data_IF_529449635953
#
_entry.id   IF_529449635953
#
_cell.length_a   1.000
_cell.length_b   1.000
_cell.length_c   1.000
_cell.angle_alpha   90.00
_cell.angle_beta   90.00
_cell.angle_gamma   90.00
#
_symmetry.space_group_name_H-M   'P 1'
#
loop_
_entity.id
_entity.type
_entity.pdbx_description
1 polymer ?
#
# COMPACT_ATOMS: atom_id res chain seq x y z
N UNK A 1 33.08 20.80 2.37
CA UNK A 1 31.87 19.75 2.00
C UNK A 1 32.90 18.78 1.78
N UNK A 2 34.34 18.53 1.88
CA UNK A 2 35.09 17.39 2.04
C UNK A 2 34.63 16.15 2.59
N UNK A 3 33.74 15.93 3.64
CA UNK A 3 33.57 14.22 4.47
C UNK A 3 32.06 13.97 3.26
N UNK A 4 31.64 14.58 2.91
CA UNK A 4 30.35 13.88 2.02
C UNK A 4 30.15 12.74 1.75
N UNK A 5 31.54 11.96 0.83
CA UNK A 5 31.32 10.40 0.64
C UNK A 5 31.62 9.64 1.74
N UNK A 6 32.20 10.16 3.05
CA UNK A 6 32.10 8.88 4.60
C UNK A 6 30.85 9.39 4.91
N UNK A 7 30.24 10.72 4.87
CA UNK A 7 28.82 10.21 5.46
C UNK A 7 27.96 9.92 4.81
N UNK A 8 27.69 9.96 3.31
CA UNK A 8 26.99 9.16 2.19
C UNK A 8 27.57 7.86 2.75
N UNK A 9 28.46 7.04 2.82
CA UNK A 9 28.68 5.71 3.32
C UNK A 9 28.04 5.20 4.27
N UNK A 10 28.54 6.17 5.73
CA UNK A 10 27.92 5.59 6.87
C UNK A 10 26.27 5.59 6.69
N UNK A 11 25.63 6.88 6.08
CA UNK A 11 23.95 6.81 5.81
C UNK A 11 23.74 5.53 5.10
N UNK A 12 24.07 5.14 4.08
CA UNK A 12 23.78 4.19 2.92
C UNK A 12 23.72 2.95 4.01
N UNK A 13 25.04 2.66 4.70
CA UNK A 13 24.88 1.17 5.44
C UNK A 13 23.80 1.08 6.17
N UNK A 14 23.18 2.25 6.71
CA UNK A 14 21.93 2.19 7.33
C UNK A 14 20.29 2.15 6.73
N UNK A 15 20.56 2.80 5.62
CA UNK A 15 19.34 3.02 4.81
C UNK A 15 19.62 1.11 4.20
N UNK A 16 20.63 0.61 3.45
CA UNK A 16 20.91 -0.81 3.42
C UNK A 16 20.04 -2.06 4.41
N UNK A 17 20.53 -1.30 5.53
CA UNK A 17 20.04 -2.42 6.42
C UNK A 17 18.63 -2.30 6.93
N UNK A 18 17.77 -1.19 6.94
CA UNK A 18 16.46 -0.83 6.35
C UNK A 18 16.22 -1.40 5.53
N UNK A 19 16.63 -1.46 4.29
CA UNK A 19 15.54 -1.90 3.17
C UNK A 19 15.78 -3.05 3.20
N UNK A 20 16.91 -3.90 3.58
CA UNK A 20 17.34 -5.23 3.62
C UNK A 20 16.43 -5.92 4.52
N UNK A 21 15.95 -4.80 5.63
CA UNK A 21 15.09 -5.62 6.89
C UNK A 21 13.52 -5.29 6.08
N UNK A 22 13.34 -4.40 5.55
CA UNK A 22 11.71 -4.50 4.90
C UNK A 22 11.37 -5.92 4.07
N UNK A 23 12.78 -6.11 3.34
CA UNK A 23 12.46 -7.45 2.40
C UNK A 23 12.78 -8.59 3.09
N UNK A 24 12.71 -8.45 4.87
CA UNK A 24 13.07 -10.15 5.38
C UNK A 24 11.72 -10.51 5.12
N UNK A 25 11.40 -11.83 4.38
CA UNK A 25 10.89 -13.04 4.27
C UNK A 25 10.36 -13.03 5.61
N UNK A 26 9.13 -12.80 5.90
CA UNK A 26 8.48 -13.77 7.31
C UNK A 26 9.20 -15.02 7.86
N UNK A 27 9.87 -15.06 8.73
CA UNK A 27 9.92 -16.47 9.22
C UNK A 27 8.75 -17.51 8.39
N UNK A 28 9.94 -18.81 8.15
CA UNK A 28 9.69 -19.75 7.90
C UNK A 28 7.88 -20.39 8.70
N UNK A 29 8.09 -20.17 9.64
CA UNK A 29 7.34 -20.37 11.17
C UNK A 29 5.82 -19.61 10.56
N UNK A 30 6.33 -18.58 10.47
CA UNK A 30 4.92 -17.31 10.11
C UNK A 30 4.42 -17.86 9.07
N UNK A 31 5.29 -18.45 8.08
CA UNK A 31 4.38 -18.47 6.60
C UNK A 31 3.69 -19.56 6.55
N UNK A 32 4.52 -20.73 7.43
CA UNK A 32 3.36 -22.08 7.46
C UNK A 32 2.62 -21.48 8.76
N UNK A 33 2.45 -20.81 9.78
CA UNK A 33 1.05 -20.42 10.47
C UNK A 33 -0.35 -19.71 9.89
N UNK A 34 0.44 -18.41 9.26
CA UNK A 34 -0.12 -17.98 8.23
C UNK A 34 -0.95 -19.04 6.99
N UNK A 35 -0.28 -19.66 6.45
CA UNK A 35 -0.70 -20.86 5.62
C UNK A 35 -1.97 -21.93 6.65
N UNK A 36 -1.82 -21.97 7.34
CA UNK A 36 -2.18 -22.78 8.49
C UNK A 36 -3.53 -22.48 8.98
N UNK A 37 -3.51 -21.19 9.25
CA UNK A 37 -4.70 -20.29 9.26
C UNK A 37 -5.27 -19.65 8.53
N UNK A 38 -4.96 -19.51 7.10
CA UNK A 38 -5.68 -19.42 5.72
C UNK A 38 -6.78 -20.61 5.85
N UNK A 39 -5.67 -21.47 5.49
CA UNK A 39 -6.68 -23.21 5.77
C UNK A 39 -7.93 -23.18 6.33
N UNK A 40 -7.29 -23.03 7.77
CA UNK A 40 -8.54 -22.72 8.89
C UNK A 40 -9.56 -22.29 8.57
N UNK A 41 -9.32 -20.88 8.24
CA UNK A 41 -10.40 -19.69 7.75
C UNK A 41 -11.24 -20.44 6.86
N UNK A 42 -10.63 -20.60 5.89
CA UNK A 42 -11.28 -21.28 4.31
C UNK A 42 -12.52 -22.31 4.74
N UNK A 43 -11.77 -23.26 5.50
CA UNK A 43 -12.71 -24.00 6.18
C UNK A 43 -13.51 -23.80 7.21
N UNK A 44 -13.61 -22.53 7.78
CA UNK A 44 -14.39 -22.42 8.79
C UNK A 44 -15.57 -21.44 7.85
N UNK A 45 -15.01 -20.99 6.75
CA UNK A 45 -16.37 -20.11 5.96
C UNK A 45 -17.13 -21.16 5.19
N UNK A 46 -16.25 -22.66 4.75
CA UNK A 46 -16.81 -23.32 4.01
C UNK A 46 -17.72 -24.24 4.88
N UNK A 47 -17.80 -24.05 6.08
CA UNK A 47 -18.67 -25.20 7.02
C UNK A 47 -19.81 -23.83 7.32
N UNK A 48 -19.49 -22.62 7.39
CA UNK A 48 -20.33 -21.95 8.06
C UNK A 48 -21.42 -21.38 6.22
N UNK A 49 -20.62 -21.16 5.51
CA UNK A 49 -21.91 -21.59 3.99
C UNK A 49 -21.91 -22.71 4.04
N UNK A 50 -23.40 -23.71 3.80
CA UNK A 50 -23.46 -25.13 4.28
C UNK A 50 -22.65 -26.15 3.17
N UNK A 51 -22.33 -25.84 2.22
CA UNK A 51 -21.42 -26.09 1.25
C UNK A 51 -20.99 -27.71 1.73
N UNK A 52 -20.23 -27.93 2.76
CA UNK A 52 -19.62 -29.04 3.85
C UNK A 52 -21.11 -29.92 4.04
N UNK A 53 -21.92 -29.51 5.23
CA UNK A 53 -22.96 -30.17 5.50
C UNK A 53 -23.83 -30.50 4.12
N UNK A 54 -23.78 -29.85 3.12
CA UNK A 54 -24.73 -30.46 1.42
C UNK A 54 -23.98 -31.76 1.24
N UNK A 55 -22.18 -31.51 0.65
CA UNK A 55 -21.37 -32.17 0.80
C UNK A 55 -21.62 -33.74 1.04
N UNK A 56 -21.39 -33.84 2.88
CA UNK A 56 -21.23 -34.84 2.95
C UNK A 56 -23.11 -35.91 3.40
N UNK A 57 -24.50 -34.82 3.32
CA UNK A 57 -25.30 -35.17 2.89
C UNK A 57 -25.36 -35.93 1.29
N UNK A 58 -24.38 -35.31 0.75
CA UNK A 58 -24.14 -36.15 -0.79
C UNK A 58 -23.60 -37.32 -0.86
N UNK A 59 -22.81 -37.47 -0.04
CA UNK A 59 -21.70 -38.22 0.07
C UNK A 59 -22.31 -39.86 1.18
N UNK A 60 -23.35 -39.10 2.12
CA UNK A 60 -23.92 -39.88 2.80
C UNK A 60 -25.06 -41.46 2.18
N UNK A 61 -25.57 -40.61 0.92
CA UNK A 61 -26.35 -41.54 0.29
C UNK A 61 -25.18 -42.69 -0.24
N UNK A 62 -23.88 -42.92 -0.51
CA UNK A 62 -22.70 -43.64 -0.80
C UNK A 62 -21.93 -43.90 0.40
N UNK A 63 -21.93 -43.69 1.61
CA UNK A 63 -21.53 -44.19 2.78
C UNK A 63 -22.39 -43.90 3.49
N UNK A 64 -23.02 -44.98 4.06
CA UNK A 64 -24.00 -44.84 5.09
C UNK A 64 -23.31 -44.29 6.80
N UNK A 65 -22.96 -42.79 6.94
CA UNK A 65 -22.63 -42.50 8.05
C UNK A 65 -23.58 -42.24 9.25
N UNK A 66 -22.76 -43.42 10.14
CA UNK A 66 -24.18 -42.98 11.47
C UNK A 66 -23.35 -42.73 12.72
N UNK A 67 -23.61 -41.23 13.02
CA UNK A 67 -22.81 -40.23 14.06
C UNK A 67 -23.82 -40.48 15.20
N UNK A 68 -23.93 -41.29 16.27
CA UNK A 68 -24.71 -41.81 17.27
C UNK A 68 -26.03 -41.91 17.12
N UNK A 69 -27.19 -41.41 17.41
CA UNK A 69 -28.69 -41.45 17.65
C UNK A 69 -28.96 -40.47 16.03
N UNK A 70 -28.21 -39.78 14.93
CA UNK A 70 -28.21 -39.29 14.31
C UNK A 70 -28.39 -40.24 13.25
N UNK A 71 -29.54 -40.21 12.07
CA UNK A 71 -29.43 -41.53 10.76
C UNK A 71 -29.16 -40.26 9.76
N UNK A 72 -28.21 -40.26 8.86
CA UNK A 72 -27.79 -39.08 7.91
C UNK A 72 -28.39 -39.28 6.86
N UNK A 73 -29.10 -41.02 6.29
CA UNK A 73 -29.38 -41.39 5.40
C UNK A 73 -31.39 -40.45 5.51
N UNK A 74 -31.82 -40.19 6.29
CA UNK A 74 -33.42 -39.54 6.60
C UNK A 74 -33.56 -38.45 5.89
N UNK A 75 -32.33 -38.03 5.67
CA UNK A 75 -32.89 -36.11 5.14
C UNK A 75 -33.71 -35.29 5.63
N UNK A 76 -33.64 -35.39 6.97
CA UNK A 76 -34.50 -34.39 7.78
C UNK A 76 -33.64 -33.41 7.88
N UNK A 77 -34.29 -32.28 7.70
CA UNK A 77 -33.72 -31.13 8.24
C UNK A 77 -33.02 -30.63 9.40
N UNK A 78 -33.82 -31.77 10.77
CA UNK A 78 -32.99 -31.46 11.52
C UNK A 78 -31.53 -32.12 11.63
N UNK A 79 -31.65 -33.51 11.16
CA UNK A 79 -30.04 -33.91 11.26
C UNK A 79 -29.37 -33.32 10.49
N UNK A 80 -29.81 -32.76 9.45
CA UNK A 80 -29.12 -31.18 8.37
C UNK A 80 -28.34 -29.99 9.19
N UNK A 81 -29.32 -29.42 10.08
CA UNK A 81 -28.94 -28.56 11.30
C UNK A 81 -27.87 -28.97 12.15
N UNK A 82 -27.75 -30.39 12.73
CA UNK A 82 -26.76 -30.70 13.96
C UNK A 82 -25.56 -30.72 13.48
N UNK A 83 -25.73 -31.44 11.81
CA UNK A 83 -24.41 -31.65 11.29
C UNK A 83 -23.91 -30.22 11.08
N UNK A 84 -24.55 -29.45 10.10
CA UNK A 84 -23.91 -27.99 10.19
C UNK A 84 -23.47 -27.41 11.52
N UNK A 85 -23.97 -27.24 12.56
CA UNK A 85 -23.48 -26.58 13.85
C UNK A 85 -22.52 -27.53 14.38
N UNK A 86 -22.26 -28.35 14.49
CA UNK A 86 -21.46 -29.44 14.95
C UNK A 86 -19.87 -29.37 13.99
N UNK A 87 -20.48 -29.16 13.11
CA UNK A 87 -19.26 -28.67 12.07
C UNK A 87 -18.61 -27.38 12.07
N UNK A 88 -19.40 -26.37 12.13
CA UNK A 88 -19.01 -24.87 12.67
C UNK A 88 -18.65 -24.62 13.68
N UNK A 89 -19.06 -25.68 14.92
CA UNK A 89 -18.35 -25.58 16.39
C UNK A 89 -17.02 -26.57 16.49
N UNK A 90 -16.61 -27.24 15.63
CA UNK A 90 -15.43 -28.08 15.37
C UNK A 90 -14.61 -26.55 14.94
N UNK A 91 -15.10 -26.60 13.77
CA UNK A 91 -14.22 -25.16 13.04
C UNK A 91 -14.07 -23.97 13.88
N UNK A 92 -14.85 -24.04 14.35
CA UNK A 92 -14.04 -22.42 15.27
C UNK A 92 -13.15 -22.76 16.67
N UNK A 93 -13.30 -24.63 16.91
CA UNK A 93 -12.34 -24.57 18.21
C UNK A 93 -11.18 -24.65 17.71
N UNK A 94 -10.93 -25.34 16.19
CA UNK A 94 -9.27 -25.37 15.62
C UNK A 94 -8.85 -23.58 15.32
N UNK A 95 -9.75 -22.21 14.81
CA UNK A 95 -9.40 -21.64 14.44
C UNK A 95 -9.24 -20.45 15.62
N UNK A 96 -9.78 -20.64 16.82
CA UNK A 96 -10.01 -19.86 18.06
C UNK A 96 -8.18 -19.81 18.85
N UNK A 97 -7.68 -21.49 18.74
CA UNK A 97 -6.46 -21.71 19.30
C UNK A 97 -5.27 -20.97 17.97
N UNK A 98 -5.38 -20.86 17.02
CA UNK A 98 -4.67 -20.71 15.56
C UNK A 98 -4.33 -19.14 15.70
N UNK A 99 -5.64 -18.20 16.24
CA UNK A 99 -5.99 -16.98 16.07
C UNK A 99 -4.96 -16.48 17.32
N UNK A 100 -5.30 -17.38 18.32
CA UNK A 100 -4.50 -17.23 19.83
C UNK A 100 -2.99 -17.26 19.91
N UNK A 101 -2.44 -18.35 18.91
CA UNK A 101 -0.91 -18.57 18.90
C UNK A 101 -0.38 -17.37 17.57
N UNK A 102 -0.78 -17.42 16.44
CA UNK A 102 -0.60 -16.34 15.88
C UNK A 102 -0.24 -14.88 16.84
N UNK A 103 -1.31 -14.05 17.57
CA UNK A 103 -0.88 -12.96 18.56
C UNK A 103 -0.15 -13.02 19.34
N UNK A 104 0.28 -14.61 19.67
CA UNK A 104 1.44 -14.54 20.60
C UNK A 104 2.48 -15.24 20.05
N UNK A 105 2.66 -15.23 18.44
CA UNK A 105 4.03 -15.25 17.92
C UNK A 105 4.44 -13.80 17.47
N UNK A 106 3.77 -13.34 16.63
CA UNK A 106 3.35 -12.09 16.37
C UNK A 106 4.15 -10.64 17.63
N UNK A 107 3.64 -11.12 19.25
CA UNK A 107 4.23 -10.66 19.41
C UNK A 107 5.73 -10.46 20.78
N UNK A 108 5.87 -11.56 20.17
CA UNK A 108 7.32 -12.33 20.02
C UNK A 108 8.45 -11.78 18.77
N UNK A 109 7.82 -12.05 17.85
CA UNK A 109 8.83 -11.59 16.54
C UNK A 109 9.09 -9.43 17.05
N UNK A 110 8.02 -9.18 17.29
CA UNK A 110 7.75 -7.50 17.55
C UNK A 110 9.56 -7.23 18.56
N UNK A 111 9.06 -8.16 19.56
CA UNK A 111 9.96 -8.23 20.56
C UNK A 111 11.99 -8.57 20.32
N UNK A 112 11.70 -9.39 18.86
CA UNK A 112 13.35 -9.96 18.51
C UNK A 112 13.83 -9.05 17.49
N UNK A 113 13.35 -8.28 16.74
CA UNK A 113 13.38 -6.88 15.91
C UNK A 113 13.00 -5.66 15.93
N UNK A 114 13.85 -4.73 17.14
CA UNK A 114 13.75 -3.67 17.31
C UNK A 114 13.73 -2.69 15.67
N UNK A 115 13.32 -2.24 14.82
CA UNK A 115 13.69 -1.93 13.41
C UNK A 115 14.73 -1.36 13.55
N UNK A 116 16.03 -1.25 12.48
CA UNK A 116 17.20 -0.64 12.46
C UNK A 116 16.85 0.67 12.68
N UNK A 117 17.72 1.97 13.91
CA UNK A 117 17.62 3.35 13.64
C UNK A 117 17.08 4.13 12.25
N UNK A 118 15.93 4.68 12.17
CA UNK A 118 15.44 5.51 11.35
C UNK A 118 16.26 6.58 10.85
N UNK A 119 16.23 6.57 9.70
CA UNK A 119 16.47 7.66 8.80
C UNK A 119 15.91 8.70 8.45
N UNK A 120 15.59 10.04 8.46
CA UNK A 120 14.97 11.27 8.40
C UNK A 120 14.67 11.23 7.20
N UNK A 121 13.54 12.01 7.07
CA UNK A 121 13.07 11.99 5.47
C UNK A 121 14.31 12.78 4.65
N UNK A 122 15.03 13.56 5.34
CA UNK A 122 16.30 14.50 4.81
C UNK A 122 17.28 13.89 4.07
N UNK A 123 17.85 12.49 5.44
CA UNK A 123 18.80 11.85 5.52
C UNK A 123 18.25 10.73 3.99
N UNK A 124 16.96 10.44 3.94
CA UNK A 124 17.34 9.22 2.63
C UNK A 124 17.05 10.14 1.51
N UNK A 125 16.37 11.57 1.77
CA UNK A 125 16.60 12.46 0.57
C UNK A 125 18.35 12.65 -0.19
N UNK A 126 18.63 12.84 0.68
CA UNK A 126 20.15 12.93 0.44
C UNK A 126 20.85 11.54 -0.04
N UNK A 127 20.86 10.15 0.87
CA UNK A 127 21.18 8.94 0.30
C UNK A 127 20.80 9.41 -1.12
N UNK A 128 19.58 8.70 -1.18
CA UNK A 128 18.99 8.96 -2.62
C UNK A 128 19.57 9.60 -3.81
N UNK A 129 19.81 11.12 -3.44
CA UNK A 129 20.20 12.47 -4.53
C UNK A 129 21.77 11.76 -4.65
N UNK A 130 22.23 11.51 -3.97
CA UNK A 130 24.25 11.50 -3.84
C UNK A 130 24.24 9.80 -4.19
N UNK A 131 23.68 9.01 -4.28
CA UNK A 131 23.35 7.43 -5.10
C UNK A 131 23.02 7.62 -6.42
N UNK A 132 22.54 8.88 -7.06
CA UNK A 132 22.01 9.17 -8.26
C UNK A 132 23.06 9.68 -8.53
N UNK A 133 23.82 10.74 -8.19
CA UNK A 133 25.00 11.05 -8.12
C UNK A 133 26.02 10.06 -8.81
N UNK A 134 26.54 9.74 -7.99
CA UNK A 134 27.67 8.48 -7.46
C UNK A 134 27.56 7.31 -8.89
N UNK A 135 26.35 6.55 -9.14
CA UNK A 135 26.27 5.87 -10.13
C UNK A 135 26.48 6.53 -11.45
N UNK A 136 25.95 7.73 -11.33
CA UNK A 136 26.20 8.37 -13.23
C UNK A 136 27.40 8.96 -12.75
N UNK A 137 28.37 9.48 -11.95
CA UNK A 137 29.79 9.40 -11.85
C UNK A 137 30.73 8.42 -12.36
N UNK A 138 29.91 6.79 -12.25
CA UNK A 138 30.66 5.78 -12.10
C UNK A 138 30.27 5.43 -13.86
N UNK A 139 29.28 5.64 -14.37
CA UNK A 139 29.26 5.89 -15.29
C UNK A 139 30.22 6.18 -16.41
N UNK A 140 30.17 7.66 -16.11
CA UNK A 140 31.88 8.36 -17.56
C UNK A 140 33.10 8.38 -16.90
N UNK A 141 33.26 6.91 -15.94
CA UNK A 141 34.47 6.04 -15.91
C UNK A 141 34.46 4.76 -16.54
N UNK A 142 33.11 4.34 -15.66
CA UNK A 142 32.94 2.66 -17.00
C UNK A 142 32.36 2.37 -17.96
N UNK A 143 30.89 3.88 -18.92
CA UNK A 143 31.01 3.54 -19.81
C UNK A 143 29.64 2.25 -19.72
N UNK A 144 29.15 1.90 -18.32
CA UNK A 144 28.05 0.85 -18.06
C UNK A 144 26.74 1.54 -18.17
N UNK A 145 26.29 1.11 -19.34
CA UNK A 145 24.19 1.51 -19.20
C UNK A 145 23.67 1.30 -18.03
N UNK A 146 23.86 0.58 -16.91
CA UNK A 146 23.52 -0.17 -16.01
C UNK A 146 23.39 1.16 -14.81
N UNK A 147 24.72 1.76 -14.80
CA UNK A 147 25.18 2.80 -14.04
C UNK A 147 24.10 3.93 -14.31
N UNK A 148 23.70 4.38 -15.56
CA UNK A 148 22.66 5.24 -15.92
C UNK A 148 20.96 4.99 -15.26
N UNK A 149 20.53 3.38 -15.63
CA UNK A 149 19.69 2.99 -15.29
C UNK A 149 19.34 3.41 -14.13
N UNK A 150 20.23 2.55 -12.91
CA UNK A 150 20.64 2.53 -11.59
C UNK A 150 20.03 3.97 -11.03
N UNK A 151 20.65 5.51 -11.48
CA UNK A 151 20.75 6.93 -11.25
C UNK A 151 19.10 7.33 -11.54
N UNK A 152 18.67 6.29 -12.53
CA UNK A 152 17.29 6.35 -13.17
C UNK A 152 16.51 6.56 -12.02
N UNK A 153 16.33 5.20 -11.73
CA UNK A 153 15.70 4.07 -10.84
C UNK A 153 15.81 4.77 -9.29
N UNK A 154 17.17 5.36 -8.42
CA UNK A 154 16.99 6.41 -7.81
C UNK A 154 16.30 7.61 -7.75
N UNK A 155 16.56 8.35 -8.71
CA UNK A 155 15.63 9.79 -8.73
C UNK A 155 14.24 9.37 -8.97
N UNK A 156 13.98 8.28 -9.74
CA UNK A 156 12.32 7.99 -10.00
C UNK A 156 12.01 7.47 -8.61
N UNK A 157 12.86 6.92 -7.64
CA UNK A 157 12.13 6.66 -5.98
C UNK A 157 11.98 7.62 -5.04
N UNK A 158 12.83 8.99 -5.59
CA UNK A 158 12.88 10.23 -4.74
C UNK A 158 11.26 10.87 -5.39
N UNK A 159 10.72 10.53 -6.86
CA UNK A 159 9.89 11.87 -7.35
C UNK A 159 8.16 10.71 -7.36
N UNK A 160 8.48 9.23 -7.79
CA UNK A 160 7.24 8.69 -7.55
C UNK A 160 6.35 8.33 -6.73
N UNK A 161 6.40 8.57 -5.41
CA UNK A 161 6.07 8.34 -4.05
C UNK A 161 4.70 9.44 -4.00
N UNK A 162 4.09 10.41 -5.10
CA UNK A 162 3.19 11.14 -5.80
C UNK A 162 1.90 10.10 -5.65
N UNK A 163 1.89 9.15 -6.21
CA UNK A 163 0.89 8.49 -6.81
C UNK A 163 0.16 8.20 -5.50
N UNK A 164 0.34 7.52 -4.52
CA UNK A 164 0.09 7.25 -3.34
C UNK A 164 -0.52 8.16 -2.36
N UNK A 165 0.47 9.49 -2.46
CA UNK A 165 0.17 10.72 -1.23
C UNK A 165 -0.42 11.42 -1.45
N UNK A 166 -1.13 11.69 -2.71
CA UNK A 166 -2.26 12.62 -3.02
C UNK A 166 -3.44 11.90 -3.25
N UNK A 167 -3.57 10.44 -3.28
CA UNK A 167 -4.76 9.56 -3.09
C UNK A 167 -4.95 9.83 -1.65
N UNK A 168 -4.15 9.83 -0.72
CA UNK A 168 -4.29 10.09 0.75
C UNK A 168 -4.24 11.17 1.03
N UNK A 169 -4.01 12.48 0.83
CA UNK A 169 -4.08 13.65 1.18
C UNK A 169 -5.29 13.74 0.92
N UNK A 170 -6.21 13.35 0.21
CA UNK A 170 -7.64 13.22 -0.59
C UNK A 170 -8.45 12.75 0.37
N UNK A 171 -8.04 11.75 0.75
CA UNK A 171 -9.23 10.80 1.35
C UNK A 171 -8.92 10.98 3.26
N UNK A 172 -7.47 11.73 3.42
CA UNK A 172 -7.33 12.16 4.67
C UNK A 172 -8.18 13.10 5.59
N UNK A 173 -8.55 14.39 4.04
CA UNK A 173 -9.26 15.82 4.07
C UNK A 173 -10.50 15.26 4.43
N UNK A 174 -10.98 14.14 3.88
CA UNK A 174 -12.78 13.62 4.36
C UNK A 174 -13.00 12.94 5.71
N UNK A 175 -11.72 12.21 6.38
CA UNK A 175 -11.84 11.19 7.30
C UNK A 175 -11.02 12.10 8.38
N UNK A 176 -10.52 13.47 8.86
CA UNK A 176 -10.32 14.49 9.96
C UNK A 176 -11.12 15.26 10.31
N UNK A 177 -12.23 15.41 9.18
CA UNK A 177 -13.30 15.82 9.71
C UNK A 177 -14.48 15.06 10.48
N UNK A 178 -14.59 14.18 10.34
CA UNK A 178 -15.03 12.76 10.84
C UNK A 178 -14.19 12.88 12.54
N UNK A 179 -13.10 12.50 12.33
CA UNK A 179 -12.52 12.41 13.87
C UNK A 179 -12.42 13.44 14.83
N UNK A 180 -12.39 14.55 14.58
CA UNK A 180 -12.29 16.10 14.96
C UNK A 180 -13.50 16.24 16.33
N UNK A 181 -14.61 15.92 15.61
CA UNK A 181 -15.90 15.70 16.10
C UNK A 181 -16.32 15.30 17.53
N UNK A 182 -15.59 14.61 17.90
CA UNK A 182 -15.87 13.48 19.14
C UNK A 182 -15.06 13.85 20.11
N UNK A 183 -14.24 14.89 20.69
CA UNK A 183 -13.29 15.22 21.98
C UNK A 183 -14.23 16.24 22.78
N UNK A 184 -14.46 15.85 23.61
CA UNK A 184 -14.97 17.07 24.75
C UNK A 184 -13.44 17.72 24.99
N UNK A 185 -13.85 19.28 24.75
CA UNK A 185 -12.43 20.03 24.73
C UNK A 185 -12.74 20.63 26.71
N UNK A 186 -12.29 19.74 27.31
CA UNK A 186 -12.47 20.18 28.90
C UNK A 186 -11.28 21.77 28.88
N UNK A 187 -11.53 22.93 28.96
CA UNK A 187 -11.21 24.08 29.46
C UNK A 187 -10.29 23.94 31.01
N UNK A 188 -9.01 23.52 30.77
CA UNK A 188 -8.33 23.67 31.91
C UNK A 188 -7.16 23.58 31.73
N UNK A 189 -6.59 22.40 31.06
CA UNK A 189 -4.82 22.30 31.16
C UNK A 189 -3.91 22.49 29.59
N UNK A 190 -3.29 22.78 29.69
CA UNK A 190 -2.23 22.88 28.76
C UNK A 190 -1.75 21.57 28.41
N UNK A 191 -2.70 20.89 27.88
CA UNK A 191 -2.33 19.43 26.77
C UNK A 191 -1.75 19.51 25.72
N UNK A 192 -0.48 19.46 26.03
CA UNK A 192 0.11 18.97 24.44
C UNK A 192 -0.36 18.29 23.73
N UNK A 193 -1.18 18.79 22.10
CA UNK A 193 -1.97 18.12 21.69
C UNK A 193 -0.12 17.09 20.89
N UNK A 194 0.24 16.24 21.43
CA UNK A 194 0.63 15.40 20.43
C UNK A 194 0.06 14.33 19.92
N UNK A 195 -0.14 15.06 19.09
CA UNK A 195 -0.22 14.63 17.40
C UNK A 195 0.63 13.37 16.93
N UNK A 196 0.42 12.27 18.09
CA UNK A 196 0.62 10.77 16.97
C UNK A 196 -0.41 10.49 16.93
N UNK A 197 0.42 11.17 15.29
CA UNK A 197 -0.37 10.31 14.11
C UNK A 197 -0.06 8.99 13.99
N UNK A 198 -0.93 7.75 13.77
CA UNK A 198 -1.00 6.66 13.80
C UNK A 198 -0.60 5.82 12.31
N UNK A 199 0.36 5.95 11.72
CA UNK A 199 0.70 5.61 10.76
C UNK A 199 0.35 4.57 10.56
N UNK A 200 -0.56 3.72 9.93
CA UNK A 200 -0.98 2.41 9.48
C UNK A 200 0.03 1.53 9.26
N UNK A 201 0.39 0.75 9.76
CA UNK A 201 1.32 -0.43 9.23
C UNK A 201 1.04 -0.93 8.40
N UNK A 202 -0.19 -0.85 7.11
CA UNK A 202 -0.17 -1.34 6.21
C UNK A 202 0.39 -1.14 4.93
N UNK A 203 1.21 0.51 4.65
CA UNK A 203 1.91 0.51 3.61
C UNK A 203 3.60 1.33 4.38
N UNK A 204 4.14 0.11 3.97
CA UNK A 204 5.54 -0.07 4.11
C UNK A 204 6.59 1.02 3.42
N UNK A 205 5.71 1.62 2.27
CA UNK A 205 6.12 2.47 1.47
C UNK A 205 6.60 3.71 1.57
N UNK A 206 5.75 4.37 3.03
CA UNK A 206 6.20 5.26 3.31
C UNK A 206 6.95 5.48 4.44
N UNK A 207 7.58 4.66 4.86
CA UNK A 207 8.82 4.51 5.57
C UNK A 207 10.28 5.05 4.88
N UNK A 208 10.66 4.90 3.48
CA UNK A 208 11.54 5.16 2.45
C UNK A 208 11.12 6.09 1.75
N UNK A 209 10.13 7.09 2.05
CA UNK A 209 9.99 8.50 1.24
C UNK A 209 10.73 9.31 1.97
N UNK A 210 11.59 10.06 1.04
CA UNK A 210 12.41 11.05 1.20
C UNK A 210 11.31 12.49 1.33
N UNK A 211 11.82 13.34 1.65
CA UNK A 211 11.09 14.90 2.12
C UNK A 211 11.26 15.72 0.61
N UNK A 212 11.86 15.24 -0.41
CA UNK A 212 11.75 15.72 -1.52
C UNK A 212 10.40 16.07 -2.25
N UNK A 213 9.98 14.86 -2.58
CA UNK A 213 8.14 14.55 -3.05
C UNK A 213 7.26 15.57 -2.22
N UNK A 214 7.06 15.57 -0.54
CA UNK A 214 6.04 16.41 0.13
C UNK A 214 6.68 17.84 -0.53
N UNK A 215 7.79 18.66 -0.65
CA UNK A 215 8.41 19.59 -0.66
C UNK A 215 8.58 20.28 -2.10
N UNK A 216 8.23 19.56 -2.90
CA UNK A 216 7.79 19.87 -4.54
C UNK A 216 6.64 20.18 -4.48
N UNK A 217 5.27 19.33 -3.71
CA UNK A 217 4.11 19.30 -4.02
C UNK A 217 3.74 20.93 -3.15
N UNK A 218 4.47 21.12 -2.04
CA UNK A 218 4.08 22.12 -1.24
C UNK A 218 4.32 22.93 -2.14
N UNK A 219 5.71 23.45 -2.94
CA UNK A 219 6.91 24.41 -3.87
C UNK A 219 5.63 24.59 -5.10
N UNK A 220 4.66 23.52 -5.59
CA UNK A 220 3.86 23.59 -6.60
C UNK A 220 2.99 24.49 -5.87
N UNK A 221 2.58 24.06 -4.79
CA UNK A 221 0.84 24.81 -4.39
C UNK A 221 1.22 26.11 -4.21
N UNK A 222 2.14 26.60 -3.51
CA UNK A 222 3.09 27.79 -3.17
C UNK A 222 3.09 29.08 -4.29
N UNK A 223 3.75 28.08 -5.52
CA UNK A 223 4.11 28.76 -6.83
C UNK A 223 2.53 28.94 -7.55
N UNK A 224 1.20 27.96 -7.33
CA UNK A 224 -0.51 27.68 -8.33
C UNK A 224 -0.46 29.31 -7.48
N UNK A 225 -0.72 29.29 -5.88
CA UNK A 225 -1.28 29.98 -5.05
C UNK A 225 -0.77 31.67 -4.88
N UNK A 226 0.43 31.74 -5.33
CA UNK A 226 0.95 33.09 -4.96
C UNK A 226 0.69 33.73 -6.59
N UNK A 227 1.46 32.83 -7.92
CA UNK A 227 1.53 33.58 -8.87
C UNK A 227 0.31 34.23 -9.54
N UNK A 228 -0.97 33.38 -9.54
CA UNK A 228 -2.57 34.12 -9.09
C UNK A 228 -2.51 35.32 -9.05
N UNK A 229 -2.12 35.87 -8.37
CA UNK A 229 -2.21 37.27 -7.83
C UNK A 229 -1.22 38.64 -7.76
N UNK A 230 -1.53 39.12 -8.58
CA UNK A 230 -0.47 40.41 -8.93
C UNK A 230 -0.29 40.84 -7.54
N UNK A 231 -1.16 41.10 -6.33
CA UNK A 231 -0.71 41.84 -5.25
C UNK A 231 0.42 40.89 -4.13
N UNK A 232 0.29 40.17 -4.14
CA UNK A 232 1.35 38.71 -3.79
C UNK A 232 2.38 38.55 -4.82
N UNK A 233 3.67 39.26 -4.51
CA UNK A 233 4.87 39.59 -4.84
C UNK A 233 5.63 38.23 -4.36
N UNK A 234 6.31 37.16 -4.85
CA UNK A 234 6.83 36.22 -4.80
C UNK A 234 8.67 37.24 -4.83
N UNK A 235 9.87 37.51 -3.93
CA UNK A 235 10.99 37.24 -4.54
C UNK A 235 11.58 36.71 -5.46
N UNK A 236 12.02 37.25 -6.65
CA UNK A 236 12.65 36.88 -7.78
C UNK A 236 13.39 35.60 -7.85
N UNK A 237 14.39 35.48 -6.36
CA UNK A 237 15.44 34.51 -5.81
C UNK A 237 14.49 33.01 -5.58
N UNK A 238 13.81 33.32 -5.04
CA UNK A 238 12.44 32.21 -3.66
C UNK A 238 11.78 31.64 -5.41
N UNK A 239 11.27 32.78 -6.11
CA UNK A 239 10.39 31.89 -7.36
C UNK A 239 11.34 31.07 -8.52
N UNK A 240 12.66 31.50 -8.43
CA UNK A 240 13.47 30.60 -9.10
C UNK A 240 13.88 29.34 -8.64
N UNK A 241 14.13 28.91 -7.67
CA UNK A 241 14.49 28.03 -6.26
C UNK A 241 13.10 27.29 -6.24
N UNK A 242 11.92 28.17 -6.20
CA UNK A 242 10.70 26.99 -6.41
C UNK A 242 10.79 26.20 -7.60
N UNK A 243 10.65 27.27 -8.93
CA UNK A 243 10.32 26.54 -10.15
C UNK A 243 11.91 25.56 -10.49
N UNK A 244 13.00 25.69 -10.51
CA UNK A 244 13.77 24.54 -10.65
C UNK A 244 13.54 23.17 -9.63
N UNK A 245 13.27 23.55 -8.52
CA UNK A 245 12.46 22.34 -7.44
C UNK A 245 11.13 21.41 -8.39
N UNK A 246 10.57 22.29 -8.77
CA UNK A 246 8.67 22.03 -9.45
C UNK A 246 9.22 21.71 -11.08
N UNK A 247 10.30 22.12 -11.59
CA UNK A 247 10.46 21.37 -12.72
C UNK A 247 11.53 19.99 -13.12
N UNK A 248 12.48 19.99 -12.11
CA UNK A 248 13.08 18.83 -11.79
C UNK A 248 12.56 17.47 -11.89
N UNK A 249 11.74 17.16 -11.88
CA UNK A 249 10.61 15.90 -11.38
C UNK A 249 10.57 15.38 -12.99
N UNK A 250 9.99 16.48 -14.11
CA UNK A 250 9.91 16.61 -15.43
C UNK A 250 11.41 16.14 -16.13
N UNK A 251 12.55 16.98 -15.97
CA UNK A 251 13.59 17.20 -16.78
C UNK A 251 14.91 16.16 -16.64
N UNK A 252 14.58 15.35 -15.42
CA UNK A 252 16.28 14.76 -14.64
C UNK A 252 15.73 13.65 -15.50
N UNK A 253 14.75 12.90 -15.16
CA UNK A 253 14.00 11.15 -14.95
C UNK A 253 14.13 10.96 -16.90
N UNK A 254 13.69 11.46 -17.76
CA UNK A 254 13.59 11.55 -19.14
C UNK A 254 14.66 11.72 -19.79
N UNK A 255 15.87 12.92 -19.26
CA UNK A 255 17.25 12.64 -19.97
C UNK A 255 17.94 11.67 -19.60
N UNK A 256 18.00 11.08 -17.98
CA UNK A 256 18.27 9.66 -17.34
C UNK A 256 18.01 8.63 -18.38
N UNK A 257 16.55 8.54 -18.90
CA UNK A 257 16.18 7.85 -19.41
C UNK A 257 17.00 7.62 -20.82
N UNK A 258 16.82 8.30 -22.16
CA UNK A 258 17.06 8.79 -23.12
C UNK A 258 18.78 8.97 -23.30
N UNK A 259 19.60 8.98 -22.43
CA UNK A 259 20.52 9.16 -22.34
C UNK A 259 21.13 10.63 -22.43
N UNK A 260 20.84 11.89 -22.57
CA UNK A 260 20.24 13.20 -23.31
C UNK A 260 21.32 14.00 -21.66
N UNK A 261 22.32 14.82 -22.57
CA UNK A 261 22.97 15.94 -21.47
C UNK A 261 23.71 15.16 -20.43
N UNK A 262 23.70 13.85 -19.75
CA UNK A 262 24.33 13.31 -18.71
C UNK A 262 24.77 13.88 -18.22
N UNK A 263 26.13 14.83 -18.44
CA UNK A 263 27.24 16.08 -18.13
C UNK A 263 26.23 17.04 -16.92
N UNK A 264 25.39 17.73 -17.58
CA UNK A 264 24.51 18.62 -17.28
C UNK A 264 23.70 18.00 -16.50
N UNK A 265 23.04 16.88 -16.11
CA UNK A 265 22.43 16.11 -14.91
C UNK A 265 23.37 15.72 -13.87
N UNK A 266 24.81 15.44 -14.04
CA UNK A 266 25.22 15.19 -13.32
C UNK A 266 25.72 16.39 -12.60
N UNK A 267 26.18 17.19 -13.17
CA UNK A 267 26.46 18.63 -12.09
C UNK A 267 24.85 18.64 -11.47
N UNK A 268 24.22 18.54 -11.95
CA UNK A 268 22.49 19.36 -11.27
C UNK A 268 22.78 17.93 -9.98
N UNK A 269 22.65 16.89 -10.27
CA UNK A 269 22.81 15.94 -9.06
C UNK A 269 23.93 16.03 -8.03
N UNK A 270 24.72 16.86 -8.30
CA UNK A 270 25.61 17.12 -7.58
C UNK A 270 25.71 18.15 -6.79
N UNK A 271 25.07 19.21 -7.16
CA UNK A 271 24.30 20.19 -6.56
C UNK A 271 23.26 20.16 -5.70
N UNK A 272 22.55 19.58 -6.26
CA UNK A 272 21.47 18.90 -5.09
C UNK A 272 21.47 18.45 -3.74
N UNK A 273 22.65 17.26 -4.03
CA UNK A 273 23.52 16.33 -3.31
C UNK A 273 23.90 17.06 -2.06
N UNK A 274 25.11 17.92 -2.62
CA UNK A 274 25.59 19.20 -1.75
C UNK A 274 24.72 19.71 -0.92
N UNK A 275 23.65 20.69 -1.64
CA UNK A 275 22.90 21.62 -1.09
C UNK A 275 22.23 20.33 0.07
N UNK A 276 21.80 19.16 -0.15
CA UNK A 276 21.30 18.49 0.48
C UNK A 276 21.79 17.66 1.99
N UNK A 277 22.94 18.01 1.88
CA UNK A 277 23.99 17.47 2.62
C UNK A 277 23.74 18.92 3.98
N UNK A 278 24.50 19.76 3.55
CA UNK A 278 24.17 20.84 4.46
C UNK A 278 23.58 21.12 5.41
N UNK A 279 22.18 21.23 4.30
CA UNK A 279 20.98 20.93 5.89
C UNK A 279 20.31 20.01 6.12
N UNK A 280 20.91 18.90 6.22
CA UNK A 280 20.98 17.96 7.12
C UNK A 280 20.73 18.52 8.68
N UNK A 281 19.52 17.61 9.22
CA UNK A 281 18.94 18.49 10.87
C UNK A 281 20.20 17.33 11.99
N UNK A 282 20.64 16.54 11.57
CA UNK A 282 21.80 16.29 12.64
C UNK A 282 22.97 17.08 12.74
N UNK A 283 23.68 17.96 11.56
CA UNK A 283 24.11 19.26 11.80
C UNK A 283 24.39 20.18 12.86
N UNK A 284 22.87 20.46 12.86
CA UNK A 284 22.41 21.73 14.35
C UNK A 284 22.86 20.55 15.31
N UNK A 285 22.94 19.54 15.82
CA UNK A 285 22.89 18.65 17.06
C UNK A 285 24.51 18.56 17.30
N UNK A 286 25.31 18.35 16.07
CA UNK A 286 27.17 17.95 16.42
C UNK A 286 28.21 18.65 15.79
N UNK A 287 27.73 19.80 15.17
CA UNK A 287 28.76 20.68 14.59
C UNK A 287 28.07 22.37 15.69
N UNK A 288 29.49 22.93 15.67
CA UNK A 288 29.89 24.00 16.07
C UNK A 288 28.68 25.21 15.13
N UNK A 289 28.15 26.05 15.85
CA UNK A 289 27.61 26.97 15.37
C UNK A 289 28.40 27.80 13.98
N UNK A 290 29.41 27.87 13.93
CA UNK A 290 30.39 28.86 13.24
C UNK A 290 30.51 27.85 12.17
N UNK A 291 30.89 26.64 12.15
CA UNK A 291 31.33 25.49 11.20
C UNK A 291 29.54 25.23 10.67
N UNK A 292 28.79 24.95 11.21
CA UNK A 292 27.42 25.26 10.64
C UNK A 292 26.91 26.49 9.06
N UNK A 293 27.38 27.26 10.09
CA UNK A 293 27.07 28.66 9.35
C UNK A 293 27.61 28.42 8.18
N UNK A 294 29.33 28.30 7.52
CA UNK A 294 29.71 27.94 6.90
C UNK A 294 29.52 27.15 5.86
N UNK A 295 29.42 26.08 6.30
CA UNK A 295 28.65 24.33 6.15
C UNK A 295 27.16 24.98 5.07
N UNK A 296 26.43 26.02 5.78
CA UNK A 296 25.09 26.31 5.00
C UNK A 296 25.19 27.30 4.22
N UNK A 297 25.71 28.40 4.11
CA UNK A 297 26.40 29.40 2.98
C UNK A 297 27.67 28.50 1.95
N UNK A 298 27.74 27.40 1.80
CA UNK A 298 27.86 26.95 0.20
C UNK A 298 27.40 26.11 0.14
N UNK A 299 26.14 25.34 1.25
CA UNK A 299 25.19 25.14 0.40
C UNK A 299 24.25 26.13 -0.40
N UNK A 300 24.24 27.38 0.44
CA UNK A 300 23.52 28.46 -0.48
C UNK A 300 23.97 29.09 -1.94
N UNK A 301 25.85 28.96 -2.01
CA UNK A 301 25.94 29.08 -2.86
C UNK A 301 25.89 27.75 -3.74
N UNK A 302 25.65 26.36 -3.90
CA UNK A 302 25.33 25.23 -4.80
C UNK A 302 24.24 25.40 -5.17
N UNK A 303 23.59 26.18 -3.80
CA UNK A 303 21.54 26.03 -4.61
C UNK A 303 21.61 26.68 -5.60
N UNK A 304 21.93 27.87 -5.48
CA UNK A 304 22.01 29.11 -6.74
C UNK A 304 22.74 28.45 -7.90
N UNK A 305 23.63 27.54 -7.72
CA UNK A 305 24.00 26.75 -9.26
C UNK A 305 23.19 25.65 -9.64
N UNK A 306 22.82 25.36 -8.71
CA UNK A 306 21.44 24.68 -9.55
C UNK A 306 20.39 25.17 -10.02
N UNK A 307 19.90 25.91 -9.35
CA UNK A 307 18.83 27.05 -9.94
C UNK A 307 19.40 27.21 -11.05
N UNK A 308 20.57 28.02 -11.53
CA UNK A 308 21.00 28.06 -12.90
C UNK A 308 20.79 27.08 -13.73
N UNK A 309 21.94 25.80 -13.43
CA UNK A 309 21.55 24.67 -14.26
C UNK A 309 20.05 24.33 -14.67
N UNK A 310 19.40 24.31 -13.98
CA UNK A 310 18.03 23.47 -14.12
C UNK A 310 17.02 24.75 -14.80
N UNK A 311 17.58 25.66 -15.13
CA UNK A 311 16.67 26.90 -16.16
C UNK A 311 17.91 26.72 -16.91
N UNK A 312 18.97 26.62 -16.97
CA UNK A 312 19.41 26.61 -18.24
C UNK A 312 19.37 25.36 -19.40
N UNK A 313 19.02 24.26 -18.76
CA UNK A 313 18.76 22.93 -19.29
C UNK A 313 17.39 23.36 -20.04
N UNK A 314 17.67 22.68 -21.75
CA UNK A 314 16.58 23.08 -22.30
C UNK A 314 15.15 22.40 -21.91
N UNK A 315 13.66 22.71 -22.70
CA UNK A 315 12.78 21.73 -22.23
C UNK A 315 12.66 20.58 -22.70
N UNK A 316 12.51 19.45 -22.43
CA UNK A 316 12.89 18.27 -23.29
C UNK A 316 11.64 18.05 -24.00
N UNK A 317 11.78 17.51 -25.15
CA UNK A 317 11.27 17.19 -26.33
C UNK A 317 11.16 15.78 -26.44
N UNK A 318 10.43 15.06 -26.10
CA UNK A 318 10.20 13.38 -26.22
C UNK A 318 10.71 13.24 -27.80
N UNK A 319 11.61 13.02 -28.24
CA UNK A 319 11.90 12.42 -29.76
C UNK A 319 10.64 11.49 -29.39
N UNK A 320 9.84 11.27 -30.48
CA UNK A 320 8.43 11.02 -30.90
C UNK A 320 8.38 9.15 -31.16
N UNK A 321 8.93 8.25 -30.08
CA UNK A 321 9.31 6.81 -30.96
C UNK A 321 7.67 6.23 -30.73
N UNK A 322 6.99 6.33 -32.08
CA UNK A 322 5.53 5.64 -32.51
C UNK A 322 5.53 4.26 -32.21
N UNK A 323 5.39 3.90 -30.50
CA UNK A 323 5.01 2.79 -30.15
C UNK A 323 3.87 1.90 -30.86
N UNK A 324 3.90 1.17 -31.34
CA UNK A 324 2.83 0.40 -32.25
C UNK A 324 1.80 -0.57 -31.08
N UNK A 325 0.51 -0.15 -31.24
CA UNK A 325 -0.57 -0.36 -30.86
C UNK A 325 -1.32 -1.54 -30.59
N UNK A 326 -0.85 -2.38 -29.76
CA UNK A 326 -1.38 -3.98 -29.73
C UNK A 326 -3.26 -3.81 -29.00
N UNK A 327 -4.23 -4.08 -29.99
CA UNK A 327 -5.88 -4.11 -30.14
C UNK A 327 -6.14 -5.24 -29.81
N UNK A 328 -6.43 -5.67 -28.12
CA UNK A 328 -6.98 -6.75 -28.13
C UNK A 328 -8.67 -6.79 -27.94
N UNK A 329 -9.19 -7.57 -29.35
CA UNK A 329 -10.74 -7.10 -29.07
C UNK A 329 -11.25 -8.63 -28.30
N UNK A 330 -12.24 -8.30 -27.67
CA UNK A 330 -12.84 -9.80 -26.38
C UNK A 330 -14.67 -9.49 -27.33
N UNK A 331 -14.79 -10.82 -27.43
CA UNK A 331 -16.19 -10.88 -28.12
C UNK A 331 -17.49 -11.31 -26.67
N UNK A 332 -18.28 -10.49 -27.41
CA UNK A 332 -19.75 -10.80 -26.85
C UNK A 332 -20.52 -11.84 -26.91
N UNK A 333 -20.74 -12.89 -26.58
CA UNK A 333 -20.82 -13.97 -26.74
C UNK A 333 -22.08 -14.18 -24.93
N UNK A 334 -23.13 -13.30 -25.11
CA UNK A 334 -24.61 -14.03 -23.83
C UNK A 334 -25.76 -13.31 -23.84
N UNK A 335 -26.85 -13.39 -24.92
CA UNK A 335 -28.09 -13.20 -24.84
C UNK A 335 -29.22 -13.69 -26.27
N UNK A 336 -30.12 -14.87 -25.10
CA UNK A 336 -30.64 -15.10 -25.92
C UNK A 336 -31.86 -16.12 -25.61
N UNK A 337 -31.93 -16.81 -24.18
CA UNK A 337 -32.85 -18.26 -23.91
C UNK A 337 -33.41 -17.94 -22.49
N UNK A 338 -33.38 -16.88 -21.69
CA UNK A 338 -33.94 -16.59 -20.40
C UNK A 338 -35.32 -16.53 -20.03
N UNK A 339 -36.16 -16.49 -21.06
CA UNK A 339 -37.60 -14.96 -20.66
C UNK A 339 -38.51 -16.12 -19.44
N UNK A 340 -38.79 -16.87 -19.10
CA UNK A 340 -40.09 -17.87 -18.69
C UNK A 340 -39.49 -19.19 -17.90
N UNK A 341 -38.23 -19.48 -17.74
CA UNK A 341 -37.41 -20.38 -16.61
C UNK A 341 -36.98 -19.51 -15.67
N UNK A 342 -36.89 -18.19 -16.14
CA UNK A 342 -36.01 -17.08 -15.17
C UNK A 342 -36.64 -16.90 -13.79
N UNK A 343 -38.24 -16.55 -14.18
CA UNK A 343 -38.70 -16.36 -12.73
C UNK A 343 -39.29 -16.89 -11.29
N UNK A 344 -39.00 -18.59 -11.71
CA UNK A 344 -39.51 -19.23 -10.55
C UNK A 344 -37.99 -19.62 -10.32
N UNK A 345 -37.00 -19.78 -10.73
CA UNK A 345 -35.38 -20.35 -10.18
C UNK A 345 -35.23 -18.63 -9.69
N UNK A 346 -35.58 -17.57 -10.24
CA UNK A 346 -34.85 -16.51 -9.53
C UNK A 346 -35.77 -16.34 -8.11
N UNK A 347 -37.02 -16.24 -8.13
CA UNK A 347 -37.72 -16.17 -6.92
C UNK A 347 -36.88 -17.00 -5.64
N UNK A 348 -36.81 -18.43 -5.97
CA UNK A 348 -35.70 -19.56 -5.16
C UNK A 348 -34.85 -18.90 -4.95
N UNK A 349 -33.59 -18.22 -5.89
CA UNK A 349 -32.59 -18.03 -5.60
C UNK A 349 -32.30 -16.85 -4.97
N UNK A 350 -33.40 -15.90 -5.27
CA UNK A 350 -33.22 -14.66 -4.18
C UNK A 350 -33.62 -15.07 -2.56
N UNK A 351 -34.21 -15.47 -2.78
CA UNK A 351 -34.73 -16.52 -0.82
C UNK A 351 -33.37 -16.51 -0.55
N UNK A 352 -33.30 -17.87 -1.06
CA UNK A 352 -31.78 -18.34 -0.55
C UNK A 352 -30.29 -17.20 -0.52
N UNK A 353 -30.63 -16.58 -1.61
CA UNK A 353 -29.40 -15.54 -1.74
C UNK A 353 -29.37 -14.19 -0.25
N UNK A 354 -30.67 -13.93 0.08
CA UNK A 354 -30.94 -12.87 1.10
C UNK A 354 -30.45 -13.94 2.30
N UNK A 355 -31.11 -15.11 2.10
CA UNK A 355 -30.76 -16.00 3.67
C UNK A 355 -29.35 -16.16 4.20
N UNK A 356 -28.52 -16.16 2.89
CA UNK A 356 -27.36 -16.95 2.88
C UNK A 356 -26.13 -15.07 2.91
N UNK A 357 -26.73 -14.01 2.26
CA UNK A 357 -26.30 -12.88 2.71
C UNK A 357 -26.19 -12.45 4.02
N UNK A 358 -27.28 -12.56 4.63
CA UNK A 358 -27.79 -12.30 6.17
C UNK A 358 -26.59 -13.05 6.89
N UNK A 359 -26.46 -14.41 6.50
CA UNK A 359 -25.52 -15.02 7.33
C UNK A 359 -24.10 -14.53 7.40
N UNK A 360 -23.90 -14.75 5.95
CA UNK A 360 -22.06 -14.52 5.54
C UNK A 360 -21.83 -12.75 6.55
N UNK A 361 -22.96 -11.94 5.86
CA UNK A 361 -22.86 -11.13 6.83
C UNK A 361 -22.18 -10.35 8.35
N UNK A 362 -23.44 -11.51 9.59
CA UNK A 362 -23.28 -11.73 10.15
C UNK A 362 -21.92 -12.43 10.57
N UNK A 363 -21.40 -13.55 10.35
CA UNK A 363 -19.73 -14.05 10.58
C UNK A 363 -18.81 -12.80 9.72
N UNK A 364 -19.16 -12.23 8.77
CA UNK A 364 -17.68 -11.38 8.69
C UNK A 364 -17.90 -9.61 9.34
N UNK A 365 -18.69 -9.60 10.26
CA UNK A 365 -18.75 -8.61 10.98
C UNK A 365 -18.15 -8.99 12.22
N UNK A 366 -18.73 -10.41 12.75
CA UNK A 366 -17.80 -11.00 13.65
C UNK A 366 -16.04 -11.16 13.52
N UNK A 367 -15.74 -11.60 12.50
CA UNK A 367 -14.11 -11.52 11.86
C UNK A 367 -13.81 -9.91 11.76
N UNK A 368 -14.61 -9.27 11.10
CA UNK A 368 -14.04 -7.64 11.23
C UNK A 368 -13.69 -7.11 12.45
N UNK A 369 -14.03 -7.29 13.21
CA UNK A 369 -14.48 -6.68 14.79
C UNK A 369 -13.14 -6.67 15.29
N UNK A 370 -12.41 -8.00 15.09
CA UNK A 370 -11.23 -8.97 15.52
C UNK A 370 -10.01 -8.71 14.41
N UNK A 371 -10.43 -8.56 13.26
CA UNK A 371 -9.40 -8.63 11.90
C UNK A 371 -9.40 -7.55 10.91
N UNK A 372 -9.97 -6.37 11.55
CA UNK A 372 -10.36 -5.37 10.74
C UNK A 372 -10.00 -5.14 9.28
N UNK A 373 -11.08 -6.00 8.19
CA UNK A 373 -11.10 -6.67 7.32
C UNK A 373 -11.45 -4.81 6.22
N UNK A 374 -10.94 -4.73 5.37
CA UNK A 374 -11.55 -3.58 4.54
C UNK A 374 -12.76 -3.53 3.38
N UNK A 375 -13.23 -2.73 3.67
CA UNK A 375 -14.93 -2.81 2.98
C UNK A 375 -15.02 -3.68 1.59
N UNK A 376 -13.88 -3.10 1.18
CA UNK A 376 -14.03 -3.80 -0.58
C UNK A 376 -13.38 -5.72 -0.45
N UNK A 377 -12.87 -6.04 0.26
CA UNK A 377 -12.63 -7.32 1.31
C UNK A 377 -13.91 -7.90 1.24
N UNK A 378 -14.70 -7.13 2.59
CA UNK A 378 -15.53 -7.87 2.88
C UNK A 378 -16.71 -8.03 1.80
N UNK A 379 -16.83 -6.89 0.65
CA UNK A 379 -17.82 -7.25 -0.34
C UNK A 379 -17.41 -8.54 -1.27
N UNK A 380 -16.24 -8.37 -1.47
CA UNK A 380 -15.58 -9.45 -2.25
C UNK A 380 -16.24 -10.82 -1.73
N UNK A 381 -16.55 -11.12 -0.42
CA UNK A 381 -16.11 -12.23 -0.44
C UNK A 381 -17.64 -12.28 -0.17
N UNK A 382 -18.70 -11.51 1.05
CA UNK A 382 -19.94 -11.86 1.12
C UNK A 382 -20.77 -12.01 -0.52
N UNK A 383 -20.57 -11.22 -1.14
CA UNK A 383 -21.81 -11.06 -2.40
C UNK A 383 -21.14 -12.65 -3.50
N UNK A 384 -20.08 -12.62 -3.64
CA UNK A 384 -19.81 -14.35 -4.40
C UNK A 384 -20.02 -15.55 -3.88
N UNK A 385 -19.86 -15.26 -2.18
CA UNK A 385 -20.31 -16.70 -1.28
C UNK A 385 -22.11 -16.76 -1.15
N UNK A 386 -22.40 -15.61 -1.40
CA UNK A 386 -23.73 -15.61 -1.00
C UNK A 386 -24.69 -15.83 -2.57
N UNK A 387 -24.29 -15.85 -3.70
CA UNK A 387 -24.74 -15.80 -4.86
C UNK A 387 -24.13 -17.66 -5.40
N UNK A 388 -23.32 -17.92 -4.78
CA UNK A 388 -22.94 -19.61 -5.35
C UNK A 388 -23.22 -20.47 -4.05
N UNK A 389 -23.69 -19.97 -2.74
CA UNK A 389 -24.56 -20.99 -1.70
C UNK A 389 -26.05 -20.57 -2.74
N UNK A 390 -27.05 -19.53 -3.05
CA UNK A 390 -28.13 -19.34 -3.65
C UNK A 390 -28.20 -20.51 -4.74
N UNK A 391 -27.34 -20.57 -4.83
CA UNK A 391 -27.39 -21.04 -6.26
C UNK A 391 -27.44 -22.88 -6.29
N UNK A 392 -26.54 -23.40 -5.43
CA UNK A 392 -26.33 -24.35 -5.02
C UNK A 392 -27.97 -25.03 -4.65
N UNK A 393 -28.05 -24.19 -3.05
CA UNK A 393 -29.54 -24.40 -2.65
C UNK A 393 -30.86 -24.48 -3.80
N UNK A 394 -30.56 -23.60 -4.41
CA UNK A 394 -31.90 -23.46 -5.60
C UNK A 394 -31.62 -24.52 -6.26
N UNK A 395 -30.72 -25.25 -6.89
CA UNK A 395 -30.65 -26.64 -7.48
C UNK A 395 -31.29 -27.88 -6.58
N UNK A 396 -30.85 -28.25 -5.78
CA UNK A 396 -31.07 -29.10 -4.74
C UNK A 396 -32.28 -29.46 -3.70
N UNK A 397 -33.14 -27.79 -3.87
CA UNK A 397 -34.42 -27.78 -3.38
C UNK A 397 -36.15 -28.59 -3.87
N UNK A 398 -35.74 -29.75 -3.96
CA UNK A 398 -36.64 -30.88 -4.85
C UNK A 398 -37.85 -29.78 -5.93
N UNK A 399 -38.27 -30.08 -6.82
CA UNK A 399 -39.38 -29.44 -7.52
C UNK A 399 -40.78 -30.31 -6.67
N UNK A 400 -41.72 -29.61 -6.04
CA UNK A 400 -42.51 -30.01 -5.65
C UNK A 400 -43.06 -31.07 -6.69
N UNK A 401 -43.60 -32.01 -7.61
CA UNK A 401 -43.88 -32.67 -8.48
C UNK A 401 -45.12 -32.60 -8.07
N UNK A 402 -46.02 -31.47 -9.05
CA UNK A 402 -47.34 -31.94 -8.61
C UNK A 402 -47.86 -33.35 -9.09
N UNK A 403 -48.17 -33.76 -7.68
CA UNK A 403 -49.42 -34.82 -7.48
C UNK A 403 -50.71 -34.67 -8.18
N UNK A 404 -50.67 -35.27 -8.96
CA UNK A 404 -52.14 -35.54 -9.78
C UNK A 404 -53.16 -35.88 -8.62
#
# INVERSE_FOLDING_TARGET
MDKIDDHYKSLKRVYDSLEAWADRKPLLRQRILDGILTVAIVFFIVTVVPIMPILLMLFSNTIPLIIGPIDTTTGLIGSFGLIWLSLGLISAAVMLPLIWVNDKVDTRLAKLGKPPERLSPEQITFVKLYEAYDELRLFFVSYLDQHVENARLAVQSLISTNTIISRQAILAGQDLEDTVRGLPIEEGDEVALQYTVRMHPSLGLGRFAGSLTPQISIALDFLRTFDRYSWFRLEPELRAILRAFTTLPRKIPQRLRDQEELPAVLSILENMAKFSYAFLPEHETHMSTTDLNVLQSEGEEVLSTFVSQIDELTEYAPSRKLEAKDEIQRPNILHRTAGMYVSYIFVRFTVWFLMILVLTTSVLLIINNSVAISADTFAIIVIPTSVLGAIGLARITPRRSESE
#
